data_IF_028026469782
#
_entry.id   IF_028026469782
#
_cell.length_a   1.000
_cell.length_b   1.000
_cell.length_c   1.000
_cell.angle_alpha   90.00
_cell.angle_beta   90.00
_cell.angle_gamma   90.00
#
_symmetry.space_group_name_H-M   'P 1'
#
loop_
_entity.id
_entity.type
_entity.pdbx_description
1 polymer ?
#
# COMPACT_ATOMS: atom_id res chain seq x y z
N UNK A 1 0.09 -7.18 13.55
CA UNK A 1 -0.42 -6.33 13.52
C UNK A 1 -1.96 -6.95 14.85
N UNK A 2 -2.02 -5.94 15.74
CA UNK A 2 -2.84 -7.05 17.14
C UNK A 2 -4.22 -5.56 16.67
N UNK A 3 -5.56 -7.11 15.96
CA UNK A 3 -6.97 -6.03 15.45
C UNK A 3 -7.67 -5.23 16.59
N UNK A 4 -6.84 -5.30 18.06
CA UNK A 4 -7.61 -4.85 18.69
C UNK A 4 -7.19 -3.37 18.83
N UNK A 5 -5.95 -3.28 18.67
CA UNK A 5 -5.13 -2.02 18.51
C UNK A 5 -5.57 -0.98 17.04
N UNK A 6 -5.29 -1.65 15.89
CA UNK A 6 -6.34 -1.35 14.96
C UNK A 6 -7.86 -0.99 14.73
N UNK A 7 -8.76 -1.99 15.64
CA UNK A 7 -10.02 -1.32 15.91
C UNK A 7 -9.63 0.01 16.80
N UNK A 8 -9.08 0.38 17.51
CA UNK A 8 -9.23 1.55 18.78
C UNK A 8 -8.70 2.62 17.94
N UNK A 9 -7.68 2.71 17.01
CA UNK A 9 -6.91 3.42 16.60
C UNK A 9 -8.33 4.07 14.95
N UNK A 10 -9.00 3.08 14.83
CA UNK A 10 -9.84 3.70 13.89
C UNK A 10 -11.26 4.19 14.36
N UNK A 11 -12.04 3.69 15.76
CA UNK A 11 -12.68 4.47 16.14
C UNK A 11 -12.35 5.66 16.50
N UNK A 12 -11.40 6.13 17.23
CA UNK A 12 -10.80 7.30 17.56
C UNK A 12 -10.63 8.60 16.27
N UNK A 13 -10.08 7.81 14.83
CA UNK A 13 -10.11 9.03 13.74
C UNK A 13 -11.06 8.91 13.43
N UNK A 14 -12.54 8.24 13.38
CA UNK A 14 -13.69 8.59 13.21
C UNK A 14 -14.25 9.75 14.15
N UNK A 15 -13.76 9.29 15.28
CA UNK A 15 -13.90 10.90 16.24
C UNK A 15 -13.58 12.34 16.05
N UNK A 16 -12.94 12.31 14.58
CA UNK A 16 -12.11 13.20 14.33
C UNK A 16 -10.69 13.44 14.89
N UNK A 17 -9.63 12.26 15.55
CA UNK A 17 -8.64 12.21 16.07
C UNK A 17 -7.85 12.28 14.72
N UNK A 18 -7.11 13.12 14.64
CA UNK A 18 -6.00 13.45 13.33
C UNK A 18 -4.67 12.04 13.65
N UNK A 19 -4.06 12.48 14.96
CA UNK A 19 -3.01 11.76 15.08
C UNK A 19 -3.23 10.52 15.31
N UNK A 20 -4.61 9.50 16.08
CA UNK A 20 -4.74 8.07 15.77
C UNK A 20 -5.37 7.84 14.43
N UNK A 21 -5.53 8.68 13.55
CA UNK A 21 -5.81 8.08 12.34
C UNK A 21 -3.83 8.36 11.41
N UNK A 22 -3.48 9.24 11.36
CA UNK A 22 -2.23 9.17 10.91
C UNK A 22 -1.32 8.03 11.47
N UNK A 23 -1.37 7.92 12.94
CA UNK A 23 -0.65 6.49 13.25
C UNK A 23 -1.72 4.98 12.57
N UNK A 24 -2.90 5.22 12.36
CA UNK A 24 -3.63 4.19 11.52
C UNK A 24 -3.04 4.07 10.42
N UNK A 25 -2.95 4.82 9.37
CA UNK A 25 -2.48 4.88 8.25
C UNK A 25 -0.67 4.59 8.48
N UNK A 26 -0.12 4.86 9.27
CA UNK A 26 1.05 4.40 9.43
C UNK A 26 1.60 2.87 9.28
N UNK A 27 0.42 2.39 9.98
CA UNK A 27 0.27 0.65 10.19
C UNK A 27 0.57 0.50 8.94
N UNK A 28 -0.71 0.90 8.20
CA UNK A 28 -0.55 0.06 6.78
C UNK A 28 0.24 0.58 5.61
N UNK A 29 1.03 1.70 5.64
CA UNK A 29 2.47 2.01 5.34
C UNK A 29 3.58 1.01 4.37
N UNK A 30 4.13 0.05 4.93
CA UNK A 30 4.73 -0.89 4.47
C UNK A 30 3.16 -1.77 3.31
N UNK A 31 2.19 -2.03 3.85
CA UNK A 31 1.68 -2.92 3.14
C UNK A 31 1.25 -2.38 1.74
N UNK A 32 0.46 -1.04 1.89
CA UNK A 32 0.49 -0.24 0.42
C UNK A 32 1.36 0.19 -0.37
N UNK A 33 2.88 0.03 0.52
CA UNK A 33 4.11 -0.17 -0.72
C UNK A 33 4.04 -0.91 -1.60
N UNK A 34 4.19 -2.27 -0.98
CA UNK A 34 4.52 -3.69 -1.34
C UNK A 34 2.96 -3.84 -2.36
N UNK A 35 1.81 -3.50 -2.16
CA UNK A 35 0.73 -3.18 -3.05
C UNK A 35 1.16 -2.58 -4.52
N UNK A 36 1.61 -1.33 -4.07
CA UNK A 36 1.70 -0.25 -5.10
C UNK A 36 3.22 -0.62 -5.96
N UNK A 37 4.24 -1.16 -5.37
CA UNK A 37 5.45 -1.89 -5.98
C UNK A 37 5.12 -3.21 -6.49
N UNK A 38 4.12 -3.66 -6.34
CA UNK A 38 3.34 -5.07 -7.23
C UNK A 38 2.29 -4.36 -8.41
N UNK A 39 1.92 -3.72 -8.22
CA UNK A 39 1.08 -2.78 -9.85
C UNK A 39 1.50 -1.88 -10.56
N UNK A 40 2.62 -1.42 -9.81
CA UNK A 40 3.98 -0.77 -10.76
C UNK A 40 4.25 -1.78 -11.88
N UNK A 41 4.13 -1.57 -13.23
CA UNK A 41 4.39 -2.40 -13.53
C UNK A 41 6.06 -1.75 -14.34
N UNK A 42 7.07 -2.16 -15.16
CA UNK A 42 9.11 -1.99 -14.78
C UNK A 42 9.02 -0.64 -15.55
N UNK A 43 8.47 0.14 -16.37
CA UNK A 43 8.71 1.07 -17.04
C UNK A 43 8.10 2.25 -16.03
N UNK A 44 7.14 2.07 -15.15
CA UNK A 44 6.50 2.77 -14.16
C UNK A 44 7.20 3.10 -13.19
N UNK A 45 7.62 2.35 -13.00
CA UNK A 45 8.98 2.01 -11.71
C UNK A 45 9.88 3.01 -11.80
N UNK A 46 10.12 2.88 -13.24
CA UNK A 46 11.54 4.16 -13.06
C UNK A 46 11.49 5.14 -13.14
N UNK A 47 9.77 5.73 -13.29
CA UNK A 47 9.17 7.03 -13.18
C UNK A 47 8.51 7.67 -12.00
N UNK A 48 8.11 6.64 -11.01
CA UNK A 48 7.32 6.84 -9.28
C UNK A 48 7.78 5.77 -9.09
N UNK A 49 8.39 6.27 -7.49
CA UNK A 49 8.46 6.02 -6.56
C UNK A 49 7.27 5.27 -5.99
N UNK A 50 7.10 4.14 -5.30
CA UNK A 50 6.09 3.33 -4.73
C UNK A 50 5.61 4.41 -3.62
N UNK A 51 6.98 5.00 -2.53
CA UNK A 51 6.58 5.62 -1.24
C UNK A 51 5.52 6.92 -2.08
N UNK A 52 6.03 7.40 -2.62
CA UNK A 52 5.36 9.30 -3.44
C UNK A 52 3.31 8.21 -3.75
N UNK A 53 3.43 7.22 -3.95
CA UNK A 53 1.98 6.88 -4.46
C UNK A 53 0.85 6.63 -2.98
N UNK A 54 2.42 5.76 -2.03
CA UNK A 54 1.78 5.22 -0.39
C UNK A 54 0.86 7.13 0.17
N UNK A 55 2.50 8.00 -0.13
CA UNK A 55 1.77 9.48 0.60
C UNK A 55 0.84 10.23 -0.11
N UNK A 56 0.61 9.90 -1.87
CA UNK A 56 -0.90 10.84 -2.19
C UNK A 56 -2.07 9.86 -1.66
N UNK A 57 -1.65 8.59 -1.71
CA UNK A 57 -2.85 7.53 -0.68
C UNK A 57 -3.14 8.24 0.24
N UNK A 58 -2.47 8.33 1.09
CA UNK A 58 -2.53 9.37 2.80
C UNK A 58 -3.34 10.61 2.41
N UNK A 59 -2.30 11.34 1.62
CA UNK A 59 -3.53 12.73 1.97
C UNK A 59 -4.58 12.60 1.17
N UNK A 60 -5.16 11.91 0.08
CA UNK A 60 -6.44 11.44 -0.46
C UNK A 60 -7.52 10.88 0.98
N UNK A 61 -6.77 9.79 2.05
CA UNK A 61 -7.46 8.99 2.25
C UNK A 61 -7.80 10.19 3.89
N UNK A 62 -6.79 11.31 4.14
CA UNK A 62 -7.38 12.12 4.78
C UNK A 62 -8.19 12.69 4.80
N UNK A 63 -8.04 13.24 3.04
CA UNK A 63 -9.83 13.83 2.40
C UNK A 63 -10.56 13.55 2.67
N UNK A 64 -11.17 12.14 2.22
CA UNK A 64 -12.22 11.01 2.04
C UNK A 64 -12.43 10.85 3.60
N UNK A 65 -11.70 10.79 4.68
CA UNK A 65 -11.99 10.09 6.34
C UNK A 65 -13.57 10.67 6.51
N UNK A 66 -13.94 11.50 6.30
CA UNK A 66 -15.29 12.25 6.89
C UNK A 66 -16.23 11.12 6.01
N UNK A 67 -16.16 11.07 4.49
CA UNK A 67 -16.91 9.77 3.83
C UNK A 67 -16.88 8.64 4.03
N UNK A 68 -15.95 7.98 4.91
CA UNK A 68 -15.87 6.97 5.11
C UNK A 68 -16.91 6.33 6.22
N UNK A 69 -17.58 5.74 5.98
CA UNK A 69 -18.48 4.31 6.79
C UNK A 69 -18.17 3.38 7.51
N UNK A 70 -17.46 2.36 6.59
CA UNK A 70 -16.55 1.20 7.51
C UNK A 70 -16.27 1.32 9.00
N UNK A 71 -16.93 0.22 9.80
CA UNK A 71 -16.34 -0.08 11.17
C UNK A 71 -15.29 -1.05 11.48
N UNK A 72 -15.20 -1.84 10.73
CA UNK A 72 -14.23 -2.72 10.73
C UNK A 72 -12.83 -2.39 10.43
N UNK A 73 -11.66 -2.88 11.12
CA UNK A 73 -10.52 -2.52 9.86
C UNK A 73 -10.19 -3.13 8.75
N UNK A 74 -11.52 -4.34 8.66
CA UNK A 74 -11.46 -4.88 6.64
C UNK A 74 -11.93 -3.89 6.19
N UNK A 75 -13.11 -3.26 6.54
CA UNK A 75 -13.89 -2.40 5.61
C UNK A 75 -12.70 -0.96 5.42
N UNK A 76 -12.16 -0.70 6.61
CA UNK A 76 -10.76 0.13 6.71
C UNK A 76 -9.67 -0.05 5.42
N UNK A 77 -9.49 -1.46 5.13
CA UNK A 77 -8.26 -2.14 4.24
C UNK A 77 -9.01 -1.87 3.26
N UNK A 78 -10.25 -2.25 2.82
CA UNK A 78 -10.78 -2.32 1.42
C UNK A 78 -10.39 -0.91 0.82
N UNK A 79 -11.48 0.24 1.43
CA UNK A 79 -11.05 1.52 1.52
C UNK A 79 -9.87 2.39 1.02
N UNK A 80 -9.12 1.81 2.06
CA UNK A 80 -7.55 2.72 1.57
C UNK A 80 -6.82 2.00 0.41
N UNK A 81 -7.17 0.83 -0.04
CA UNK A 81 -6.89 -0.43 -1.22
C UNK A 81 -7.27 0.23 -2.19
N UNK A 82 -8.66 0.94 -2.32
CA UNK A 82 -9.18 1.52 -3.38
C UNK A 82 -9.15 2.67 -3.68
N UNK A 83 -8.62 3.75 -2.43
CA UNK A 83 -7.80 4.74 -2.81
C UNK A 83 -6.30 4.54 -3.90
N UNK A 84 -5.48 3.57 -3.37
CA UNK A 84 -4.11 3.47 -4.13
C UNK A 84 -4.08 2.55 -5.52
N UNK A 85 -5.73 1.89 -5.13
CA UNK A 85 -5.69 1.48 -6.85
C UNK A 85 -6.26 2.82 -7.83
N UNK A 86 -6.72 3.68 -7.30
CA UNK A 86 -7.30 4.85 -8.01
C UNK A 86 -6.12 5.78 -8.34
N UNK A 87 -5.23 5.96 -7.64
CA UNK A 87 -3.78 6.34 -7.30
C UNK A 87 -2.89 5.57 -9.03
N UNK A 88 -2.94 4.82 -8.26
CA UNK A 88 -2.21 3.63 -9.24
C UNK A 88 -2.66 4.01 -11.23
N UNK A 89 -4.01 3.71 -11.02
CA UNK A 89 -5.08 4.38 -12.68
C UNK A 89 -4.04 5.57 -12.96
N UNK A 90 -4.81 6.48 -12.39
CA UNK A 90 -4.40 7.97 -12.65
C UNK A 90 -3.24 8.16 -12.96
N UNK A 91 -1.90 7.35 -12.34
CA UNK A 91 -0.37 7.14 -12.49
C UNK A 91 -0.58 7.07 -14.10
N UNK A 92 -0.93 5.79 -14.10
CA UNK A 92 -1.15 4.56 -15.40
C UNK A 92 -1.21 6.25 -16.89
N UNK A 93 -2.28 6.45 -16.39
CA UNK A 93 -2.62 7.37 -17.84
C UNK A 93 -2.60 8.80 -17.51
N UNK A 94 -1.60 9.11 -16.87
CA UNK A 94 -0.78 10.04 -17.06
C UNK A 94 0.41 9.79 -17.79
N UNK A 95 1.12 8.58 -17.58
CA UNK A 95 1.90 8.27 -18.16
C UNK A 95 1.44 7.61 -19.72
N UNK A 96 0.25 7.00 -19.95
CA UNK A 96 0.36 6.30 -21.28
C UNK A 96 0.05 8.43 -21.97
N UNK A 97 -0.86 8.70 -21.41
CA UNK A 97 -0.69 10.89 -22.06
C UNK A 97 0.18 11.17 -22.25
N UNK A 98 0.91 11.41 -21.74
CA UNK A 98 2.38 11.84 -21.26
C UNK A 98 3.59 11.09 -22.86
N UNK A 99 3.45 9.89 -22.79
CA UNK A 99 3.80 9.05 -23.87
C UNK A 99 3.20 9.41 -25.47
N UNK A 100 1.96 9.24 -25.65
CA UNK A 100 1.33 10.08 -26.35
C UNK A 100 1.94 11.40 -26.86
N UNK A 101 2.26 12.11 -25.92
CA UNK A 101 2.31 13.71 -26.14
C UNK A 101 3.93 13.40 -26.40
N UNK A 102 4.79 12.41 -25.77
CA UNK A 102 6.28 12.69 -26.25
C UNK A 102 6.77 12.25 -27.70
N UNK A 103 5.46 11.32 -28.47
CA UNK A 103 5.84 11.29 -29.81
C UNK A 103 5.90 12.23 -30.78
N UNK A 104 4.88 13.05 -30.16
CA UNK A 104 3.73 14.11 -31.11
C UNK A 104 4.53 15.65 -30.58
N UNK A 105 5.43 16.08 -29.56
CA UNK A 105 5.96 17.37 -30.15
C UNK A 105 6.75 17.89 -28.94
N UNK A 106 7.88 17.93 -28.98
CA UNK A 106 9.43 18.65 -28.15
C UNK A 106 8.57 20.23 -28.65
N UNK A 107 7.09 20.73 -27.80
CA UNK A 107 6.89 21.92 -28.14
C UNK A 107 6.15 22.41 -26.80
N UNK A 108 7.10 23.59 -26.17
CA UNK A 108 7.16 24.74 -25.07
C UNK A 108 5.99 24.41 -23.86
N UNK A 109 7.35 24.80 -22.70
CA UNK A 109 6.68 24.97 -21.76
C UNK A 109 5.91 26.56 -21.70
N UNK A 110 5.22 26.77 -21.06
CA UNK A 110 4.58 27.56 -20.32
C UNK A 110 3.56 28.07 -19.69
N UNK A 111 3.51 28.01 -18.40
CA UNK A 111 2.14 28.85 -17.43
C UNK A 111 0.73 27.48 -17.41
N UNK A 112 0.18 27.32 -16.36
CA UNK A 112 -0.60 28.36 -15.68
C UNK A 112 -0.16 27.28 -14.01
N UNK A 113 0.09 28.74 -13.19
CA UNK A 113 0.69 28.94 -11.90
C UNK A 113 -0.74 29.25 -11.05
N UNK A 114 -1.82 28.80 -11.15
CA UNK A 114 -2.49 29.18 -10.14
C UNK A 114 -2.36 28.17 -8.53
N UNK A 115 -1.63 28.98 -8.12
CA UNK A 115 -1.06 28.88 -6.91
C UNK A 115 -1.72 29.78 -5.83
N UNK A 116 -2.76 29.06 -5.25
CA UNK A 116 -3.86 30.06 -3.93
C UNK A 116 -2.63 29.58 -2.53
N UNK A 117 -2.58 30.89 -1.97
CA UNK A 117 -1.79 30.44 -0.55
C UNK A 117 -2.76 30.06 0.40
N UNK A 118 -2.33 29.25 0.69
CA UNK A 118 -3.37 28.66 2.23
C UNK A 118 -3.32 27.14 2.51
N UNK A 119 -2.21 26.07 3.23
CA UNK A 119 -2.96 25.47 3.99
C UNK A 119 -1.16 24.35 4.26
N UNK A 120 0.00 25.13 3.82
CA UNK A 120 1.67 24.81 4.07
C UNK A 120 1.80 24.90 5.74
N UNK A 121 0.68 25.04 6.79
CA UNK A 121 0.64 25.60 8.27
C UNK A 121 0.74 24.75 9.10
N UNK A 122 0.06 23.69 8.59
CA UNK A 122 -1.16 22.27 9.44
C UNK A 122 -0.79 21.49 9.52
N UNK A 123 0.43 21.06 8.66
CA UNK A 123 0.61 19.52 8.03
C UNK A 123 2.23 19.03 8.96
N UNK A 124 2.69 19.65 10.00
CA UNK A 124 3.91 19.50 10.88
C UNK A 124 3.73 18.44 11.57
N UNK A 125 2.77 17.59 11.89
CA UNK A 125 2.95 16.48 12.54
C UNK A 125 3.26 15.15 12.60
N UNK A 126 2.90 14.64 11.22
CA UNK A 126 3.25 13.49 10.81
C UNK A 126 4.03 12.81 9.17
N UNK A 127 4.42 13.82 8.94
CA UNK A 127 5.90 13.38 7.89
C UNK A 127 6.72 12.85 8.47
N UNK A 128 6.01 11.65 7.80
CA UNK A 128 7.96 10.38 8.13
C UNK A 128 8.94 11.04 7.49
N UNK A 129 10.26 10.90 8.29
CA UNK A 129 11.22 11.62 7.54
C UNK A 129 12.01 11.22 6.66
N UNK A 130 12.33 11.39 5.74
CA UNK A 130 13.23 11.08 4.46
C UNK A 130 13.83 9.42 4.63
N UNK A 131 14.58 9.46 5.86
CA UNK A 131 15.62 8.54 6.49
C UNK A 131 14.48 7.36 6.39
N UNK A 132 13.64 7.69 7.20
CA UNK A 132 12.67 6.34 7.89
C UNK A 132 11.83 5.93 6.67
N UNK A 133 11.31 6.84 5.42
CA UNK A 133 11.14 5.91 4.74
C UNK A 133 11.71 5.20 3.67
N UNK A 134 13.12 5.43 3.71
CA UNK A 134 14.00 4.91 3.07
C UNK A 134 14.62 3.75 3.62
N UNK A 135 14.37 3.55 5.13
CA UNK A 135 14.76 2.35 6.02
C UNK A 135 13.41 1.60 5.80
N UNK A 136 12.25 1.69 5.79
CA UNK A 136 11.45 1.24 5.49
C UNK A 136 10.94 0.31 4.09
N UNK A 137 11.30 1.44 3.17
CA UNK A 137 11.08 0.68 1.89
C UNK A 137 12.36 -0.18 1.74
N UNK A 138 13.26 -0.03 2.36
CA UNK A 138 14.22 -1.33 2.42
C UNK A 138 14.04 -2.57 3.49
N UNK A 139 13.27 -2.55 4.13
CA UNK A 139 12.32 -3.61 5.04
C UNK A 139 11.50 -3.89 4.29
N UNK A 140 10.77 -3.19 3.46
CA UNK A 140 9.51 -3.58 2.70
C UNK A 140 10.08 -4.13 1.39
N UNK A 141 11.30 -3.89 0.49
CA UNK A 141 11.75 -4.72 -0.18
C UNK A 141 12.88 -5.87 0.37
N UNK A 142 13.46 -5.93 1.64
CA UNK A 142 13.51 -7.64 2.08
C UNK A 142 12.78 -8.25 2.32
N UNK A 143 11.46 -7.96 2.58
CA UNK A 143 9.74 -8.78 2.25
C UNK A 143 9.43 -9.45 1.26
N UNK A 144 9.58 -8.44 0.52
CA UNK A 144 9.46 -9.37 -1.16
C UNK A 144 10.25 -9.89 -1.33
N UNK A 145 11.49 -9.87 -1.17
CA UNK A 145 12.33 -10.82 -1.66
C UNK A 145 12.61 -12.30 -0.75
N UNK A 146 12.12 -11.85 0.55
CA UNK A 146 11.91 -13.24 1.21
C UNK A 146 10.82 -13.81 0.80
N UNK A 147 9.35 -13.00 0.31
CA UNK A 147 8.38 -13.94 -0.47
C UNK A 147 9.26 -14.51 -1.68
N UNK A 148 10.25 -14.66 -2.61
CA UNK A 148 10.36 -14.69 -3.68
C UNK A 148 11.20 -15.81 -3.50
N UNK A 149 12.21 -16.07 -2.31
CA UNK A 149 12.39 -17.61 -1.78
C UNK A 149 11.46 -18.38 -1.28
N UNK A 150 10.11 -18.14 -0.91
CA UNK A 150 9.07 -19.19 -0.50
C UNK A 150 9.08 -19.82 -1.56
N UNK A 151 8.59 -21.28 -1.33
CA UNK A 151 7.74 -22.32 -2.33
C UNK A 151 6.40 -21.50 -3.20
N UNK A 152 6.65 -21.55 -4.88
CA UNK A 152 5.46 -21.11 -4.99
C UNK A 152 4.04 -20.84 -4.56
N UNK A 153 3.35 -22.46 -4.10
CA UNK A 153 2.09 -22.36 -3.77
C UNK A 153 1.85 -21.64 -2.28
N UNK A 154 3.21 -21.49 -1.26
CA UNK A 154 3.17 -20.49 -0.13
C UNK A 154 2.77 -19.44 -0.48
N UNK A 155 3.94 -18.98 -1.23
CA UNK A 155 4.23 -17.41 -1.82
C UNK A 155 2.51 -17.00 -2.35
N UNK A 156 2.21 -17.65 -3.56
CA UNK A 156 1.23 -17.63 -3.98
C UNK A 156 -0.69 -17.53 -2.71
N UNK A 157 -0.70 -18.63 -1.88
CA UNK A 157 -1.44 -18.46 -1.08
C UNK A 157 -1.54 -16.67 -0.06
N UNK A 158 -0.26 -16.42 0.60
CA UNK A 158 0.14 -15.31 0.92
C UNK A 158 0.01 -14.49 0.23
N UNK A 159 0.19 -13.93 -1.19
CA UNK A 159 0.08 -12.74 -1.59
C UNK A 159 -1.70 -12.65 -2.11
N UNK A 160 -2.28 -13.77 -2.52
CA UNK A 160 -3.52 -13.66 -2.15
C UNK A 160 -4.11 -13.29 -1.24
N UNK A 161 -4.23 -13.86 -0.16
CA UNK A 161 -4.87 -13.58 1.46
C UNK A 161 -4.27 -12.32 1.71
N UNK A 162 -2.66 -11.60 1.79
CA UNK A 162 -2.43 -10.58 2.29
C UNK A 162 -2.28 -8.99 1.39
N UNK A 163 -1.85 -9.66 -0.28
CA UNK A 163 -2.11 -8.59 -0.91
C UNK A 163 -3.79 -8.45 -1.30
N UNK A 164 -4.05 -9.36 -2.27
CA UNK A 164 -5.44 -9.53 -3.15
C UNK A 164 -6.50 -9.27 -2.10
N UNK A 165 -6.33 -9.81 -0.66
CA UNK A 165 -7.60 -9.80 0.14
C UNK A 165 -8.49 -10.54 0.23
N UNK A 166 -8.30 -12.11 -0.56
CA UNK A 166 -8.93 -12.73 -0.30
C UNK A 166 -9.13 -13.77 0.70
N UNK A 167 -10.48 -14.11 1.18
CA UNK A 167 -10.25 -15.42 1.84
C UNK A 167 -10.29 -16.73 2.04
N UNK A 168 -10.51 -17.37 2.76
CA UNK A 168 -9.92 -18.87 2.66
C UNK A 168 -10.24 -19.37 1.56
N UNK A 169 -11.62 -19.20 1.58
CA UNK A 169 -13.13 -19.91 0.24
C UNK A 169 -12.29 -19.49 -0.92
N UNK A 170 -12.44 -18.22 -0.99
CA UNK A 170 -11.70 -17.51 -2.72
C UNK A 170 -10.36 -17.82 -2.96
N UNK A 171 -9.55 -18.16 -1.98
CA UNK A 171 -7.86 -18.42 -2.24
C UNK A 171 -8.35 -20.08 -2.84
N UNK A 172 -9.12 -20.62 -1.93
CA UNK A 172 -8.98 -22.07 -2.34
C UNK A 172 -9.62 -22.77 -3.54
N UNK A 173 -10.44 -21.91 -4.43
CA UNK A 173 -11.09 -21.46 -5.20
C UNK A 173 -9.99 -20.92 -6.70
N UNK A 174 -8.93 -20.20 -6.09
CA UNK A 174 -7.92 -19.90 -6.85
C UNK A 174 -6.98 -20.47 -6.93
N UNK A 175 -6.84 -21.28 -5.77
CA UNK A 175 -5.29 -22.47 -6.31
C UNK A 175 -5.78 -23.36 -6.85
N UNK A 176 -6.72 -24.11 -6.40
CA UNK A 176 -7.20 -24.87 -6.96
C UNK A 176 -6.94 -26.56 -5.93
N UNK A 177 -7.13 -26.21 -4.54
CA UNK A 177 -7.34 -27.17 -3.44
C UNK A 177 -8.30 -26.66 -2.23
N UNK A 178 -7.89 -27.42 -1.25
CA UNK A 178 -9.16 -27.09 0.05
C UNK A 178 -8.88 -26.23 0.89
N UNK A 179 -9.83 -25.88 1.75
CA UNK A 179 -9.80 -24.15 2.28
C UNK A 179 -8.74 -24.90 3.57
N UNK A 180 -8.84 -25.82 4.20
CA UNK A 180 -7.83 -26.94 5.19
C UNK A 180 -6.16 -26.87 4.48
N UNK A 181 -5.95 -27.11 2.90
CA UNK A 181 -4.61 -26.88 2.28
C UNK A 181 -4.10 -25.85 2.52
N UNK A 182 -5.30 -24.78 2.20
CA UNK A 182 -4.64 -22.91 1.97
C UNK A 182 -4.01 -22.81 3.50
N UNK A 183 -4.99 -23.39 4.49
CA UNK A 183 -4.50 -23.21 5.77
C UNK A 183 -2.80 -23.29 6.15
N UNK A 184 -2.92 -24.79 5.94
CA UNK A 184 -1.73 -25.30 5.53
C UNK A 184 -0.25 -24.34 5.23
N UNK A 185 -1.13 -24.53 3.52
CA UNK A 185 0.24 -23.50 3.09
C UNK A 185 0.73 -22.02 3.54
N UNK A 186 -0.41 -20.62 4.13
CA UNK A 186 -0.47 -20.15 4.64
C UNK A 186 0.80 -20.12 5.76
N UNK A 187 0.48 -21.37 7.07
CA UNK A 187 0.97 -21.53 8.34
C UNK A 187 2.46 -21.82 7.88
N UNK A 188 2.44 -22.49 6.87
CA UNK A 188 3.97 -23.10 6.42
C UNK A 188 4.76 -22.02 6.27
N UNK A 189 4.23 -21.05 4.99
CA UNK A 189 4.78 -19.98 4.35
C UNK A 189 5.19 -19.10 5.39
N UNK A 190 4.36 -18.47 6.38
CA UNK A 190 4.58 -17.57 7.06
C UNK A 190 5.39 -17.72 7.95
N UNK A 191 5.95 -19.05 8.64
CA UNK A 191 6.64 -19.54 9.51
C UNK A 191 8.33 -19.41 9.06
N UNK A 192 8.09 -20.17 7.57
CA UNK A 192 9.47 -19.81 6.63
C UNK A 192 9.78 -18.58 5.94
N UNK A 193 8.51 -17.28 6.10
CA UNK A 193 9.10 -16.12 5.64
C UNK A 193 9.44 -15.77 6.91
N UNK A 194 9.10 -15.67 7.95
CA UNK A 194 9.82 -15.30 9.48
C UNK A 194 10.72 -15.82 9.93
N UNK A 195 11.46 -17.43 9.50
CA UNK A 195 12.93 -17.50 9.49
C UNK A 195 13.65 -16.33 8.49
N UNK A 196 13.33 -16.68 7.00
CA UNK A 196 14.19 -16.23 6.28
C UNK A 196 14.63 -14.45 6.60
N UNK A 197 13.60 -13.92 7.45
CA UNK A 197 13.51 -12.28 7.83
C UNK A 197 14.51 -12.57 8.80
N UNK A 198 14.35 -13.38 9.73
CA UNK A 198 15.34 -13.42 11.35
C UNK A 198 16.99 -13.32 10.82
N UNK A 199 17.16 -14.40 9.82
CA UNK A 199 18.65 -14.77 9.62
C UNK A 199 19.15 -13.64 8.67
N UNK A 200 18.25 -12.58 7.85
CA UNK A 200 19.23 -11.64 6.99
C UNK A 200 19.49 -10.49 8.52
N UNK A 201 18.62 -10.91 9.13
CA UNK A 201 19.14 -9.86 10.35
C UNK A 201 20.37 -10.01 11.06
N UNK A 202 20.86 -11.36 10.94
CA UNK A 202 22.02 -11.57 11.82
C UNK A 202 23.53 -11.05 10.95
#
# INVERSE_FOLDING_TARGET
>A
MSQSTTQFLLDRAREGDADAFGELLEQYRSYLWILAHRYLDDRLRQRIDPADLVQITFMEAQRDLPAFRGQEPAAFVVWIRNILRNNLASAVARHVITQKRSVAHEVRLANDSSRGPGLAGQLAGSTTSPSQQIMRAETSQALLDALDQLPEMQAAAIKLRYMEGLNMKEISEAVGKTEMAVGGLLKRGLKRLREILLDESQ
#
